data_IF_144211337752
#
_entry.id   IF_144211337752
#
_cell.length_a   1.000
_cell.length_b   1.000
_cell.length_c   1.000
_cell.angle_alpha   90.00
_cell.angle_beta   90.00
_cell.angle_gamma   90.00
#
_symmetry.space_group_name_H-M   'P 1'
#
loop_
_entity.id
_entity.type
_entity.pdbx_description
1 polymer ?
#
# COMPACT_ATOMS: atom_id res chain seq x y z
N UNK A 1 -4.67 -24.31 -28.16
CA UNK A 1 -3.80 -23.67 -26.80
C UNK A 1 -4.18 -22.48 -26.53
N UNK A 2 -4.18 -22.61 -25.37
CA UNK A 2 -5.17 -20.95 -24.96
C UNK A 2 -3.56 -19.89 -24.79
N UNK A 3 -4.43 -19.07 -25.27
CA UNK A 3 -3.73 -17.67 -25.21
C UNK A 3 -4.04 -16.32 -24.73
N UNK A 4 -3.26 -16.09 -23.60
CA UNK A 4 -4.16 -14.95 -22.71
C UNK A 4 -2.85 -13.93 -22.59
N UNK A 5 -2.91 -12.82 -22.74
CA UNK A 5 -2.40 -11.41 -22.37
C UNK A 5 -3.14 -11.07 -20.90
N UNK A 6 -2.16 -10.66 -19.65
CA UNK A 6 -2.42 -9.74 -18.78
C UNK A 6 -1.53 -8.67 -18.47
N UNK A 7 -2.31 -7.82 -18.15
CA UNK A 7 -1.54 -6.23 -17.57
C UNK A 7 -1.60 -5.90 -16.42
N UNK A 8 -1.15 -4.88 -15.85
CA UNK A 8 -1.45 -3.76 -15.32
C UNK A 8 -1.68 -2.68 -15.69
N UNK A 9 -2.74 -2.02 -14.96
CA UNK A 9 -3.38 -0.50 -15.66
C UNK A 9 -2.67 0.78 -14.93
N UNK A 10 -2.02 1.79 -15.40
CA UNK A 10 -2.08 3.06 -14.82
C UNK A 10 -2.63 3.42 -14.28
N UNK A 11 -2.36 3.92 -13.25
CA UNK A 11 -3.94 5.02 -12.69
C UNK A 11 -4.19 5.92 -13.14
N UNK A 12 -3.29 6.63 -14.18
CA UNK A 12 -3.87 7.60 -15.08
C UNK A 12 -4.18 7.40 -16.08
N UNK A 13 -4.53 6.12 -16.10
CA UNK A 13 -5.71 5.63 -17.55
C UNK A 13 -6.58 4.96 -17.46
N UNK A 14 -7.01 4.51 -16.32
CA UNK A 14 -8.28 3.69 -16.00
C UNK A 14 -9.09 4.48 -16.10
N UNK A 15 -10.08 5.45 -16.27
CA UNK A 15 -10.52 6.78 -16.99
C UNK A 15 -10.86 6.37 -18.16
N UNK A 16 -9.84 6.30 -19.57
CA UNK A 16 -9.82 6.53 -20.69
C UNK A 16 -9.89 4.66 -21.16
N UNK A 17 -9.67 4.18 -20.34
CA UNK A 17 -9.99 2.40 -20.85
C UNK A 17 -12.12 1.99 -20.46
N UNK A 18 -12.30 2.75 -19.17
CA UNK A 18 -13.70 2.74 -19.04
C UNK A 18 -14.62 3.35 -20.57
N UNK A 19 -13.90 4.65 -20.54
CA UNK A 19 -14.70 5.62 -21.70
C UNK A 19 -14.61 4.44 -23.16
N UNK A 20 -13.16 3.57 -23.09
CA UNK A 20 -13.31 2.39 -24.53
C UNK A 20 -14.04 1.40 -24.51
N UNK A 21 -14.02 1.15 -23.12
CA UNK A 21 -15.10 -0.48 -22.61
C UNK A 21 -16.52 0.08 -22.99
N UNK A 22 -16.86 1.28 -22.78
CA UNK A 22 -18.17 1.56 -22.95
C UNK A 22 -18.88 1.85 -24.38
N UNK A 23 -18.08 2.39 -25.37
CA UNK A 23 -18.05 2.65 -26.53
C UNK A 23 -17.86 1.78 -27.53
N UNK A 24 -17.18 0.16 -26.97
CA UNK A 24 -16.54 -0.68 -27.61
C UNK A 24 -18.05 -1.50 -28.71
N UNK A 25 -18.03 -1.34 -30.24
CA UNK A 25 -19.29 -1.78 -30.86
C UNK A 25 -18.84 -3.43 -31.36
N UNK A 26 -17.80 -3.83 -31.22
CA UNK A 26 -17.12 -5.68 -31.24
C UNK A 26 -17.92 -6.53 -29.67
N UNK A 27 -18.30 -5.57 -29.40
CA UNK A 27 -19.33 -6.28 -27.71
C UNK A 27 -20.55 -7.08 -28.38
N UNK A 28 -19.81 -8.49 -28.16
CA UNK A 28 -21.09 -9.58 -28.28
C UNK A 28 -21.61 -9.69 -26.85
N UNK A 29 -21.45 -9.43 -25.83
CA UNK A 29 -22.10 -9.92 -24.45
C UNK A 29 -21.01 -9.02 -23.55
N UNK A 30 -21.70 -8.71 -21.94
CA UNK A 30 -21.13 -8.10 -21.01
C UNK A 30 -21.89 -8.77 -19.64
N UNK A 31 -21.11 -8.95 -19.04
CA UNK A 31 -21.02 -9.59 -17.76
C UNK A 31 -20.67 -8.95 -16.41
N UNK A 32 -20.81 -8.67 -15.09
CA UNK A 32 -20.39 -8.58 -13.98
C UNK A 32 -19.78 -9.45 -12.93
N UNK A 33 -19.16 -10.00 -12.96
CA UNK A 33 -19.09 -11.30 -11.26
C UNK A 33 -18.35 -10.81 -10.21
N UNK A 34 -19.17 -10.83 -9.56
CA UNK A 34 -18.07 -10.79 -7.65
C UNK A 34 -17.50 -12.19 -7.91
N UNK A 35 -15.90 -12.01 -8.06
CA UNK A 35 -15.22 -13.35 -7.67
C UNK A 35 -13.79 -13.13 -6.12
N UNK A 36 -14.30 -14.06 -5.53
CA UNK A 36 -13.39 -14.20 -4.28
C UNK A 36 -12.86 -15.73 -4.45
N UNK A 37 -11.79 -15.99 -4.08
CA UNK A 37 -10.85 -17.12 -3.89
C UNK A 37 -10.04 -17.28 -2.99
N UNK A 38 -9.43 -18.47 -2.40
CA UNK A 38 -8.74 -18.76 -1.70
C UNK A 38 -8.08 -20.55 -2.24
N UNK A 39 -6.36 -20.03 -1.96
CA UNK A 39 -5.57 -20.56 -2.59
C UNK A 39 -5.00 -21.86 -2.06
N UNK A 40 -4.99 -22.81 -1.89
CA UNK A 40 -4.70 -24.06 -1.60
C UNK A 40 -3.16 -24.58 -1.68
N UNK A 41 -2.65 -25.10 -0.59
CA UNK A 41 -1.66 -26.19 -0.80
C UNK A 41 -1.32 -27.11 0.14
N UNK A 42 -0.54 -27.82 0.50
CA UNK A 42 -0.14 -28.82 1.21
C UNK A 42 1.04 -28.60 2.36
N UNK A 43 1.29 -28.51 3.42
CA UNK A 43 2.09 -27.99 4.36
C UNK A 43 3.52 -28.29 3.56
N UNK A 44 3.67 -29.56 2.67
CA UNK A 44 4.92 -29.99 1.87
C UNK A 44 4.59 -29.56 0.52
N UNK A 45 4.24 -28.90 -0.21
CA UNK A 45 4.06 -28.27 -1.08
C UNK A 45 3.36 -29.19 -2.18
N UNK A 46 2.89 -30.29 -1.67
CA UNK A 46 2.52 -31.37 -2.84
C UNK A 46 1.83 -31.17 -3.66
N UNK A 47 0.65 -30.23 -3.83
CA UNK A 47 0.05 -29.64 -5.40
C UNK A 47 1.08 -28.61 -5.97
N UNK A 48 1.79 -27.78 -5.78
CA UNK A 48 2.90 -27.93 -6.50
C UNK A 48 3.98 -28.70 -7.21
N UNK A 49 4.21 -29.57 -6.25
CA UNK A 49 4.91 -30.41 -6.46
C UNK A 49 4.88 -31.27 -7.45
N UNK A 50 3.23 -31.44 -7.41
CA UNK A 50 2.69 -31.97 -8.89
C UNK A 50 2.12 -31.23 -10.11
N UNK A 51 2.76 -30.10 -10.17
CA UNK A 51 2.54 -29.05 -11.36
C UNK A 51 1.24 -28.43 -11.33
N UNK A 52 0.76 -27.99 -10.06
CA UNK A 52 -0.90 -28.32 -9.64
C UNK A 52 -1.04 -26.92 -8.98
N UNK A 53 -2.38 -25.85 -9.25
CA UNK A 53 -2.26 -25.03 -8.61
C UNK A 53 -4.03 -25.39 -8.11
N UNK A 54 -4.25 -25.32 -6.51
CA UNK A 54 -5.75 -25.49 -6.51
C UNK A 54 -6.50 -24.19 -5.79
N UNK A 55 -7.68 -24.01 -6.00
CA UNK A 55 -8.52 -23.33 -5.32
C UNK A 55 -9.89 -23.45 -5.44
N UNK A 56 -10.42 -23.03 -3.83
CA UNK A 56 -11.80 -22.62 -4.10
C UNK A 56 -12.04 -21.51 -4.45
N UNK A 57 -13.04 -20.85 -5.51
CA UNK A 57 -13.50 -19.79 -5.81
C UNK A 57 -15.00 -19.63 -5.77
N UNK A 58 -15.14 -18.61 -4.93
CA UNK A 58 -16.94 -18.10 -5.16
C UNK A 58 -17.10 -17.22 -6.31
N UNK A 59 -17.84 -17.31 -7.05
CA UNK A 59 -18.42 -16.75 -8.25
C UNK A 59 -20.32 -16.56 -8.41
N UNK A 60 -20.41 -14.89 -7.42
CA UNK A 60 -21.38 -14.40 -7.12
C UNK A 60 -21.73 -15.34 -5.87
N UNK A 61 -23.12 -16.39 -6.42
CA UNK A 61 -23.12 -17.32 -4.68
C UNK A 61 -22.68 -18.74 -5.44
N UNK A 62 -22.32 -19.15 -6.31
CA UNK A 62 -21.30 -20.52 -6.56
C UNK A 62 -20.17 -20.62 -6.28
N UNK A 63 -19.93 -21.79 -5.37
CA UNK A 63 -18.39 -21.96 -5.21
C UNK A 63 -17.85 -23.58 -6.12
N UNK A 64 -16.71 -23.17 -6.44
CA UNK A 64 -16.05 -23.79 -7.55
C UNK A 64 -15.08 -24.00 -7.38
N UNK A 65 -14.54 -25.23 -6.86
CA UNK A 65 -13.08 -25.75 -6.96
C UNK A 65 -12.48 -25.97 -8.20
N UNK A 66 -11.35 -24.94 -8.53
CA UNK A 66 -10.53 -25.21 -9.88
C UNK A 66 -9.19 -25.76 -9.30
N UNK A 67 -8.56 -26.72 -10.28
CA UNK A 67 -7.35 -27.31 -10.42
C UNK A 67 -6.83 -26.62 -11.91
N UNK A 68 -5.89 -26.29 -11.67
CA UNK A 68 -4.70 -25.55 -12.97
C UNK A 68 -3.86 -26.26 -12.82
N UNK A 69 -3.13 -27.36 -14.00
CA UNK A 69 -1.85 -27.88 -13.98
C UNK A 69 -1.36 -27.16 -15.35
N UNK A 70 0.04 -27.21 -14.79
CA UNK A 70 1.04 -26.93 -16.12
C UNK A 70 1.42 -27.94 -16.54
N UNK A 71 0.99 -28.59 -17.81
CA UNK A 71 1.78 -29.64 -18.38
C UNK A 71 2.88 -29.66 -19.08
N UNK A 72 3.66 -28.68 -19.79
CA UNK A 72 4.70 -28.60 -20.19
C UNK A 72 4.75 -27.00 -20.56
N UNK A 73 6.08 -26.46 -20.29
CA UNK A 73 6.93 -24.74 -20.28
C UNK A 73 7.94 -25.00 -21.60
N UNK A 74 8.10 -24.30 -22.21
CA UNK A 74 8.69 -24.11 -23.82
C UNK A 74 9.18 -22.61 -23.37
N UNK A 75 10.15 -22.33 -22.92
CA UNK A 75 10.43 -20.86 -23.30
C UNK A 75 9.36 -19.95 -21.91
N UNK A 76 8.98 -18.99 -22.45
CA UNK A 76 7.50 -17.80 -22.15
C UNK A 76 6.42 -18.92 -22.30
N UNK A 77 6.10 -19.67 -22.96
CA UNK A 77 4.53 -20.63 -23.16
C UNK A 77 4.83 -21.62 -22.36
N UNK A 78 3.69 -22.01 -21.80
CA UNK A 78 2.91 -22.68 -20.35
C UNK A 78 1.48 -23.48 -21.46
N UNK A 79 1.55 -24.51 -21.38
CA UNK A 79 0.38 -25.54 -21.98
C UNK A 79 -0.07 -25.58 -20.74
N UNK A 80 -1.28 -24.97 -20.82
CA UNK A 80 -1.84 -25.47 -19.13
C UNK A 80 -3.19 -25.88 -19.02
N UNK A 81 -4.37 -27.07 -18.41
CA UNK A 81 -5.42 -27.67 -18.05
C UNK A 81 -5.73 -26.82 -17.38
N UNK A 82 -7.01 -26.68 -17.13
CA UNK A 82 -8.18 -26.41 -16.29
C UNK A 82 -9.18 -27.16 -16.15
N UNK A 83 -9.38 -27.32 -14.61
CA UNK A 83 -10.34 -28.14 -14.08
C UNK A 83 -11.79 -27.61 -13.35
N UNK A 84 -12.76 -27.80 -13.61
CA UNK A 84 -13.82 -26.98 -12.40
C UNK A 84 -15.11 -27.79 -12.14
N UNK A 85 -15.40 -27.96 -10.86
CA UNK A 85 -16.65 -27.80 -10.81
C UNK A 85 -17.30 -27.42 -9.28
N UNK A 86 -18.76 -27.39 -9.43
CA UNK A 86 -19.23 -27.07 -8.26
C UNK A 86 -19.16 -27.85 -6.73
N UNK A 87 -18.51 -27.11 -5.85
CA UNK A 87 -18.12 -28.33 -4.82
C UNK A 87 -17.79 -27.03 -3.79
N UNK A 88 -18.61 -27.11 -2.43
CA UNK A 88 -18.72 -26.19 -1.31
C UNK A 88 -17.46 -26.21 -0.40
N UNK A 89 -16.45 -27.28 -0.91
CA UNK A 89 -14.99 -27.79 -0.05
C UNK A 89 -14.25 -28.02 -1.20
N UNK A 90 -12.72 -27.76 -0.63
CA UNK A 90 -11.55 -28.80 -1.26
C UNK A 90 -12.16 -30.27 -1.54
N UNK A 91 -12.74 -30.91 -0.18
CA UNK A 91 -12.90 -32.40 -0.44
C UNK A 91 -13.29 -32.78 -1.00
N UNK A 92 -14.54 -32.08 -0.99
CA UNK A 92 -15.70 -32.34 -2.31
C UNK A 92 -15.51 -32.30 -3.95
N UNK A 93 -14.65 -31.07 -3.97
CA UNK A 93 -14.19 -30.15 -4.96
C UNK A 93 -13.42 -31.26 -5.77
N UNK A 94 -12.43 -32.15 -5.00
CA UNK A 94 -11.07 -33.22 -5.36
C UNK A 94 -11.96 -34.50 -5.54
N UNK A 95 -13.23 -35.35 -4.79
CA UNK A 95 -13.64 -36.00 -5.60
C UNK A 95 -14.49 -35.73 -7.20
N UNK A 96 -14.95 -34.59 -7.07
CA UNK A 96 -15.99 -34.67 -8.11
C UNK A 96 -15.08 -34.32 -9.77
N UNK A 97 -13.68 -33.49 -9.62
CA UNK A 97 -12.53 -32.96 -10.46
C UNK A 97 -12.49 -34.24 -11.26
N UNK A 98 -12.60 -35.49 -11.10
CA UNK A 98 -12.10 -36.32 -12.64
C UNK A 98 -13.74 -36.50 -13.08
N UNK A 99 -14.33 -36.44 -13.02
CA UNK A 99 -15.70 -36.28 -13.89
C UNK A 99 -15.13 -35.27 -14.81
N UNK A 100 -14.61 -33.67 -14.51
CA UNK A 100 -14.37 -32.48 -15.48
C UNK A 100 -13.31 -32.85 -16.25
N UNK A 101 -12.97 -34.34 -16.13
CA UNK A 101 -11.13 -34.59 -16.90
C UNK A 101 -9.91 -34.37 -16.31
N UNK A 102 -10.13 -33.77 -14.74
CA UNK A 102 -9.00 -34.09 -14.08
C UNK A 102 -8.38 -35.26 -13.80
N UNK A 103 -6.96 -35.70 -13.56
CA UNK A 103 -5.95 -36.79 -12.93
C UNK A 103 -6.76 -37.52 -11.75
N UNK A 104 -7.53 -38.51 -11.89
CA UNK A 104 -7.98 -39.41 -11.12
C UNK A 104 -7.28 -39.65 -9.81
N UNK A 105 -5.77 -40.12 -10.41
CA UNK A 105 -5.40 -40.29 -9.39
C UNK A 105 -4.23 -39.15 -8.29
N UNK A 106 -4.42 -38.26 -9.10
CA UNK A 106 -3.88 -37.13 -8.31
C UNK A 106 -4.98 -36.26 -7.31
N UNK A 107 -5.96 -36.51 -7.83
CA UNK A 107 -7.15 -36.05 -7.19
C UNK A 107 -7.86 -36.94 -6.12
N UNK A 108 -6.90 -38.16 -5.72
CA UNK A 108 -7.48 -39.11 -4.99
C UNK A 108 -6.51 -38.65 -3.66
N UNK A 109 -5.36 -39.17 -4.18
CA UNK A 109 -4.11 -38.76 -3.63
C UNK A 109 -4.45 -37.15 -3.00
N UNK A 110 -4.47 -36.01 -3.47
CA UNK A 110 -5.15 -34.69 -2.81
C UNK A 110 -5.89 -35.11 -1.99
N UNK A 111 -6.96 -35.49 -1.97
CA UNK A 111 -8.17 -35.59 -0.91
C UNK A 111 -7.55 -35.99 0.24
N UNK A 112 -6.60 -36.99 0.42
CA UNK A 112 -6.78 -37.17 2.04
C UNK A 112 -4.80 -36.87 2.49
N UNK A 113 -5.24 -35.62 1.85
CA UNK A 113 -4.22 -34.48 2.10
C UNK A 113 -4.83 -33.39 3.48
N UNK A 114 -3.76 -32.76 4.44
CA UNK A 114 -4.12 -31.55 4.77
C UNK A 114 -3.83 -30.11 3.88
N UNK A 115 -4.65 -29.30 4.17
CA UNK A 115 -4.46 -27.85 3.26
C UNK A 115 -4.05 -26.94 4.35
N UNK A 116 -2.98 -26.20 3.68
CA UNK A 116 -3.18 -24.60 4.12
C UNK A 116 -3.47 -23.33 3.24
N UNK A 117 -3.93 -22.20 3.68
CA UNK A 117 -4.14 -21.57 2.39
C UNK A 117 -2.92 -20.86 2.61
N UNK A 118 -2.54 -20.07 0.69
CA UNK A 118 -1.25 -20.06 0.43
C UNK A 118 -1.87 -18.42 0.72
N UNK A 119 -2.82 -17.92 -0.39
CA UNK A 119 -3.26 -16.57 -0.59
C UNK A 119 -4.68 -16.12 -0.79
N UNK A 120 -5.04 -15.01 -1.10
CA UNK A 120 -7.01 -14.80 -1.29
C UNK A 120 -6.26 -13.68 -2.48
N UNK A 121 -7.78 -13.99 -3.30
CA UNK A 121 -7.89 -12.93 -3.81
C UNK A 121 -9.41 -12.28 -3.42
N UNK A 122 -9.98 -11.35 -4.45
CA UNK A 122 -11.23 -10.72 -4.07
C UNK A 122 -11.63 -9.39 -4.99
N UNK A 123 -12.28 -9.56 -5.77
CA UNK A 123 -12.20 -8.70 -6.96
C UNK A 123 -13.50 -9.04 -7.70
N UNK A 124 -13.94 -7.50 -8.47
CA UNK A 124 -15.03 -7.19 -9.66
C UNK A 124 -14.68 -7.52 -10.82
N UNK A 125 -14.82 -8.88 -11.71
CA UNK A 125 -14.41 -9.15 -12.76
C UNK A 125 -15.48 -8.36 -13.64
N UNK A 126 -15.21 -7.52 -14.78
CA UNK A 126 -16.50 -6.91 -15.85
C UNK A 126 -15.77 -7.67 -17.07
N UNK A 127 -16.38 -8.58 -17.64
CA UNK A 127 -16.37 -9.32 -18.53
C UNK A 127 -17.11 -9.18 -19.74
N UNK A 128 -16.13 -9.12 -21.02
CA UNK A 128 -16.68 -8.50 -22.54
C UNK A 128 -16.39 -9.77 -23.47
N UNK A 129 -17.14 -10.30 -23.93
CA UNK A 129 -17.21 -10.80 -24.72
C UNK A 129 -17.00 -10.13 -26.13
N UNK A 130 -15.38 -10.25 -27.06
CA UNK A 130 -15.26 -9.40 -28.33
C UNK A 130 -15.46 -10.44 -29.46
N UNK A 131 -16.22 -9.52 -30.52
CA UNK A 131 -15.41 -10.16 -31.35
C UNK A 131 -15.39 -9.29 -32.69
N UNK A 132 -14.21 -8.58 -32.91
CA UNK A 132 -13.77 -8.00 -33.73
C UNK A 132 -14.02 -8.40 -35.11
N UNK A 133 -14.56 -8.39 -36.29
CA UNK A 133 -14.68 -8.30 -37.47
C UNK A 133 -13.60 -8.82 -38.23
N UNK A 134 -13.35 -9.87 -39.01
CA UNK A 134 -13.99 -11.03 -38.52
C UNK A 134 -13.07 -11.88 -38.27
N UNK A 135 -12.03 -12.01 -37.28
CA UNK A 135 -11.17 -12.46 -37.31
C UNK A 135 -10.61 -13.43 -36.42
N UNK A 136 -11.49 -13.00 -34.63
CA UNK A 136 -11.35 -13.92 -33.78
C UNK A 136 -12.25 -13.64 -33.08
N UNK A 137 -12.98 -14.16 -31.39
CA UNK A 137 -13.23 -14.20 -30.70
C UNK A 137 -12.88 -14.15 -29.38
N UNK A 138 -12.62 -13.10 -28.66
CA UNK A 138 -12.00 -13.26 -27.11
C UNK A 138 -13.01 -12.28 -26.21
N UNK A 139 -12.53 -13.01 -24.58
CA UNK A 139 -12.61 -12.65 -23.72
C UNK A 139 -11.92 -11.35 -23.01
N UNK A 140 -12.19 -9.98 -22.81
CA UNK A 140 -11.65 -8.68 -22.33
C UNK A 140 -12.01 -9.30 -20.63
N UNK A 141 -11.54 -9.07 -19.97
CA UNK A 141 -11.49 -8.88 -18.39
C UNK A 141 -10.75 -8.08 -17.60
N UNK A 142 -11.73 -6.91 -17.32
CA UNK A 142 -11.37 -6.22 -16.28
C UNK A 142 -11.54 -6.59 -14.78
N UNK A 143 -10.40 -6.87 -14.30
CA UNK A 143 -10.83 -7.15 -12.69
C UNK A 143 -10.09 -6.01 -12.02
N UNK A 144 -10.49 -5.58 -10.80
CA UNK A 144 -10.81 -4.52 -10.12
C UNK A 144 -10.71 -4.97 -8.35
N UNK A 145 -9.87 -5.42 -7.12
CA UNK A 145 -10.07 -5.59 -6.53
C UNK A 145 -8.88 -5.72 -5.41
N UNK A 146 -8.99 -6.88 -4.50
CA UNK A 146 -7.37 -6.81 -3.80
C UNK A 146 -6.96 -8.59 -4.09
N UNK A 147 -5.71 -8.17 -3.61
CA UNK A 147 -4.98 -10.02 -3.27
C UNK A 147 -3.83 -10.12 -2.01
N UNK A 148 -3.74 -11.42 -1.28
CA UNK A 148 -2.99 -11.02 -0.20
C UNK A 148 -3.28 -12.68 0.92
N UNK A 149 -3.64 -12.06 1.65
CA UNK A 149 -3.55 -13.08 3.03
C UNK A 149 -4.98 -12.77 3.78
N UNK A 150 -5.54 -13.25 4.41
CA UNK A 150 -6.58 -13.13 5.88
C UNK A 150 -6.02 -12.21 6.15
N UNK A 151 -5.34 -11.64 6.48
CA UNK A 151 -4.44 -11.00 7.30
C UNK A 151 -4.39 -9.39 6.79
N UNK A 152 -4.14 -9.18 5.72
CA UNK A 152 -3.25 -8.42 5.00
C UNK A 152 -4.07 -8.56 3.30
N UNK A 153 -4.53 -7.84 2.82
CA UNK A 153 -5.04 -7.70 1.12
C UNK A 153 -4.58 -6.30 0.66
N UNK A 154 -3.68 -6.47 -0.29
CA UNK A 154 -3.41 -5.22 -1.51
C UNK A 154 -4.17 -4.91 -2.31
N UNK A 155 -4.69 -4.07 -2.95
CA UNK A 155 -5.54 -3.30 -4.15
C UNK A 155 -4.58 -3.91 -4.97
N UNK A 156 -5.51 -4.53 -6.80
CA UNK A 156 -4.94 -5.11 -7.66
C UNK A 156 -6.09 -4.31 -8.77
N UNK A 157 -5.49 -3.80 -10.06
CA UNK A 157 -6.53 -3.37 -10.86
C UNK A 157 -5.41 -4.30 -12.13
N UNK A 158 -6.35 -5.21 -13.18
CA UNK A 158 -5.64 -6.29 -14.69
C UNK A 158 -6.81 -5.97 -15.62
N UNK A 159 -6.39 -6.16 -16.87
CA UNK A 159 -6.88 -6.57 -17.63
C UNK A 159 -6.04 -7.96 -17.64
N UNK A 160 -7.51 -8.58 -18.13
CA UNK A 160 -7.12 -10.49 -19.06
C UNK A 160 -7.89 -10.39 -20.57
N UNK A 161 -6.75 -10.56 -21.46
CA UNK A 161 -7.20 -10.58 -22.40
C UNK A 161 -6.91 -12.42 -23.00
N UNK A 162 -8.23 -13.07 -23.37
CA UNK A 162 -7.96 -14.65 -23.77
C UNK A 162 -8.67 -14.73 -25.18
N UNK A 163 -7.92 -15.28 -25.74
CA UNK A 163 -8.41 -16.20 -27.39
C UNK A 163 -9.58 -17.16 -26.78
N UNK A 164 -10.68 -17.21 -27.38
CA UNK A 164 -11.69 -18.33 -27.28
C UNK A 164 -11.68 -19.02 -28.60
N UNK A 165 -11.96 -18.35 -29.74
CA UNK A 165 -11.56 -19.05 -31.22
C UNK A 165 -10.82 -17.61 -32.37
N UNK A 166 -11.08 -18.37 -33.50
CA UNK A 166 -10.30 -17.70 -34.46
C UNK A 166 -8.56 -17.55 -35.04
N UNK A 167 -8.48 -16.12 -35.33
CA UNK A 167 -7.31 -16.31 -36.43
C UNK A 167 -6.34 -15.34 -34.50
N UNK A 168 -4.83 -16.28 -34.64
CA UNK A 168 -4.09 -16.10 -33.41
C UNK A 168 -3.34 -14.90 -33.76
N UNK A 169 -3.21 -14.39 -34.83
CA UNK A 169 -2.33 -13.59 -35.34
C UNK A 169 -2.93 -12.25 -35.60
N UNK A 170 -4.33 -12.37 -35.74
CA UNK A 170 -4.81 -11.05 -35.29
C UNK A 170 -5.36 -10.67 -34.11
N UNK A 171 -5.38 -11.99 -33.21
CA UNK A 171 -5.15 -11.57 -32.06
C UNK A 171 -4.27 -11.09 -31.04
N UNK A 172 -3.21 -11.33 -31.43
CA UNK A 172 -2.10 -10.97 -30.98
C UNK A 172 -1.74 -9.08 -31.58
N UNK A 173 -2.13 -8.97 -32.74
CA UNK A 173 -1.98 -7.64 -33.24
C UNK A 173 -3.14 -6.75 -32.82
N UNK A 174 -4.21 -7.17 -32.08
CA UNK A 174 -5.21 -6.54 -31.37
C UNK A 174 -4.75 -6.70 -30.11
N UNK A 175 -4.00 -7.06 -29.30
CA UNK A 175 -3.36 -7.45 -28.02
C UNK A 175 -2.40 -5.88 -28.10
N UNK A 176 -1.89 -6.59 -29.36
CA UNK A 176 -0.75 -5.19 -29.16
C UNK A 176 -1.22 -3.49 -29.54
N UNK A 177 -2.06 -3.68 -29.92
CA UNK A 177 -2.24 -2.50 -29.87
C UNK A 177 -3.10 -1.39 -28.84
N UNK A 178 -3.89 -2.57 -27.85
CA UNK A 178 -4.16 -1.98 -26.57
C UNK A 178 -3.25 -1.79 -25.86
N UNK A 179 -2.08 -2.58 -25.75
CA UNK A 179 -0.91 -2.17 -24.95
C UNK A 179 -0.23 -1.01 -25.07
N UNK A 180 -0.27 -0.73 -26.68
CA UNK A 180 0.71 0.92 -26.72
C UNK A 180 -0.66 2.22 -26.71
N UNK A 181 -1.74 1.26 -26.96
CA UNK A 181 -3.00 2.58 -26.91
C UNK A 181 -2.99 2.95 -25.31
N UNK A 182 -3.00 2.39 -24.43
CA UNK A 182 -3.19 2.23 -22.72
C UNK A 182 -1.78 2.24 -22.02
N UNK A 183 -0.60 2.23 -22.90
CA UNK A 183 0.88 1.83 -22.31
C UNK A 183 0.22 0.83 -21.42
N UNK A 184 -0.21 -0.10 -20.85
CA UNK A 184 -0.27 -1.38 -19.99
C UNK A 184 1.06 -1.72 -19.96
N UNK A 185 1.15 -2.74 -18.87
CA UNK A 185 2.60 -2.96 -17.97
C UNK A 185 1.86 -4.16 -17.94
N UNK A 186 2.90 -5.21 -18.72
CA UNK A 186 3.04 -6.58 -18.73
C UNK A 186 2.73 -7.14 -17.45
N UNK A 187 1.93 -8.05 -17.37
CA UNK A 187 1.67 -8.66 -15.60
C UNK A 187 2.24 -9.85 -16.11
N UNK A 188 3.45 -10.38 -15.51
CA UNK A 188 3.86 -11.48 -15.66
C UNK A 188 3.81 -12.92 -14.55
N UNK A 189 3.21 -12.19 -13.38
CA UNK A 189 2.65 -12.76 -12.22
C UNK A 189 1.14 -13.26 -12.18
N UNK A 190 1.02 -14.57 -11.63
CA UNK A 190 -0.25 -15.06 -11.61
C UNK A 190 -0.97 -13.78 -10.34
N UNK A 191 -2.24 -14.27 -10.38
CA UNK A 191 -2.60 -13.59 -9.29
C UNK A 191 -2.37 -14.40 -7.83
N UNK A 192 -2.24 -15.60 -8.18
CA UNK A 192 -1.66 -16.16 -6.72
C UNK A 192 -0.37 -16.58 -6.40
N UNK A 193 0.49 -15.90 -7.42
CA UNK A 193 1.94 -15.74 -6.90
C UNK A 193 1.79 -14.37 -6.53
N UNK A 194 1.23 -13.01 -6.99
CA UNK A 194 1.30 -12.64 -6.15
C UNK A 194 0.56 -12.23 -4.80
N UNK A 195 -0.60 -13.03 -4.78
CA UNK A 195 -1.12 -13.00 -3.05
C UNK A 195 -0.19 -14.10 -2.28
N UNK A 196 0.76 -14.44 -2.78
CA UNK A 196 1.75 -15.62 -1.97
C UNK A 196 2.52 -14.90 -1.61
N UNK A 197 2.99 -13.47 -2.21
CA UNK A 197 4.28 -12.78 -2.25
C UNK A 197 3.64 -11.87 -1.44
N UNK A 198 2.71 -10.98 -1.02
CA UNK A 198 2.09 -10.11 -0.06
C UNK A 198 2.19 -10.61 1.15
N UNK A 199 1.48 -11.93 1.38
CA UNK A 199 1.33 -12.98 2.46
C UNK A 199 2.60 -12.98 3.32
N UNK A 200 3.69 -13.85 2.15
CA UNK A 200 5.13 -13.63 2.57
C UNK A 200 5.46 -12.09 2.96
N UNK A 201 5.60 -11.55 2.43
CA UNK A 201 6.02 -10.16 2.53
C UNK A 201 5.57 -9.62 3.97
N UNK A 202 3.95 -9.98 3.69
CA UNK A 202 3.53 -9.35 5.49
C UNK A 202 3.93 -10.39 6.26
N UNK A 203 4.17 -11.49 6.75
CA UNK A 203 4.72 -12.58 7.47
C UNK A 203 6.38 -12.13 7.98
N UNK A 204 7.00 -11.75 6.78
CA UNK A 204 8.33 -11.18 7.28
C UNK A 204 8.60 -9.80 8.29
N UNK A 205 7.53 -8.98 7.59
CA UNK A 205 7.06 -7.81 8.42
C UNK A 205 6.85 -7.88 9.33
N UNK A 206 5.82 -8.44 9.60
CA UNK A 206 5.21 -8.99 11.08
C UNK A 206 6.31 -9.81 12.31
N UNK A 207 7.38 -10.87 11.58
CA UNK A 207 8.28 -11.31 12.18
C UNK A 207 9.47 -10.90 12.71
N UNK A 208 9.86 -9.74 11.44
CA UNK A 208 11.19 -8.76 11.52
C UNK A 208 10.87 -7.95 12.99
N UNK A 209 12.67 -8.33 13.46
CA UNK A 209 12.55 -7.62 15.18
C UNK A 209 12.29 -5.88 15.05
N UNK A 210 12.08 -5.45 15.62
CA UNK A 210 12.21 -3.89 16.12
C UNK A 210 13.61 -3.50 16.36
N UNK A 211 14.11 -2.52 15.43
CA UNK A 211 15.74 -1.90 16.17
C UNK A 211 15.47 -0.59 15.91
N UNK A 212 14.95 0.12 15.27
CA UNK A 212 14.90 1.41 14.98
C UNK A 212 13.47 2.01 15.26
N UNK A 213 13.37 2.87 16.54
CA UNK A 213 12.10 3.64 16.38
C UNK A 213 12.27 5.60 15.93
N UNK A 214 11.22 5.45 15.19
CA UNK A 214 11.39 6.90 13.89
C UNK A 214 10.48 7.60 14.81
N UNK A 215 10.33 8.68 15.10
CA UNK A 215 9.58 9.19 15.67
C UNK A 215 9.09 11.04 14.90
N UNK A 216 7.93 11.14 14.39
CA UNK A 216 7.14 12.54 14.18
C UNK A 216 7.88 13.72 14.95
N UNK A 217 8.28 14.68 15.04
CA UNK A 217 8.29 15.55 16.31
C UNK A 217 6.96 16.44 16.51
N UNK A 218 6.58 16.93 15.32
CA UNK A 218 5.23 18.09 15.57
C UNK A 218 4.00 16.63 16.41
N UNK A 219 3.59 17.32 17.42
CA UNK A 219 2.29 16.39 17.93
C UNK A 219 3.09 15.14 19.09
N UNK A 220 3.94 14.98 18.33
CA UNK A 220 5.07 13.76 19.15
C UNK A 220 5.84 13.52 20.75
N UNK A 221 6.79 14.73 19.95
CA UNK A 221 7.96 14.92 20.70
C UNK A 221 7.97 16.63 21.08
N UNK A 222 7.09 17.45 20.32
CA UNK A 222 6.65 18.68 20.45
C UNK A 222 5.11 18.83 20.83
N UNK A 223 5.35 20.14 21.35
CA UNK A 223 3.50 20.58 21.13
C UNK A 223 3.37 21.93 20.09
N UNK A 224 2.39 21.18 19.67
CA UNK A 224 1.73 22.94 18.64
C UNK A 224 0.78 23.33 18.31
N UNK A 225 0.41 24.06 19.31
CA UNK A 225 -1.04 24.07 19.67
C UNK A 225 -1.20 25.40 18.84
N UNK A 226 -1.21 25.55 17.60
CA UNK A 226 -1.69 26.61 16.43
C UNK A 226 -3.25 27.10 16.52
N UNK A 227 -4.09 26.76 16.71
CA UNK A 227 -5.60 26.62 17.21
C UNK A 227 -5.64 27.82 18.66
N UNK A 228 -5.32 26.99 20.25
CA UNK A 228 -4.72 27.90 20.75
C UNK A 228 -4.52 29.15 20.30
N UNK A 229 -3.02 29.30 19.93
CA UNK A 229 -2.34 30.24 19.70
C UNK A 229 -3.07 31.32 18.74
N UNK A 230 -3.62 31.42 17.89
CA UNK A 230 -4.33 31.96 16.65
C UNK A 230 -5.67 32.97 17.33
N UNK A 231 -6.31 31.27 18.71
CA UNK A 231 -7.36 31.91 19.30
C UNK A 231 -7.08 33.38 20.47
N UNK A 232 -5.71 33.16 21.27
CA UNK A 232 -5.28 34.14 22.05
C UNK A 232 -5.07 35.63 21.19
N UNK A 233 -4.72 35.28 19.54
CA UNK A 233 -4.75 36.63 19.02
C UNK A 233 -5.68 37.31 18.53
N UNK A 234 -6.22 36.80 18.09
CA UNK A 234 -7.94 37.15 17.10
C UNK A 234 -8.70 36.95 17.30
N UNK A 235 -8.98 35.85 18.58
CA UNK A 235 -10.28 35.34 19.33
C UNK A 235 -10.62 33.89 18.47
N UNK A 236 -11.67 33.47 19.37
CA UNK A 236 -12.05 31.85 19.12
C UNK A 236 -12.49 31.61 17.50
N UNK A 237 -13.47 32.64 16.98
CA UNK A 237 -14.13 32.71 15.74
C UNK A 237 -13.04 32.32 14.83
N UNK A 238 -12.53 33.45 14.70
CA UNK A 238 -11.62 33.97 13.96
C UNK A 238 -10.18 32.88 13.99
N UNK A 239 -9.50 32.89 15.02
CA UNK A 239 -8.66 31.23 14.86
C UNK A 239 -9.15 30.21 14.48
N UNK A 240 -10.31 29.79 14.16
CA UNK A 240 -10.52 28.25 13.91
C UNK A 240 -10.61 28.93 12.27
N UNK A 241 -11.44 30.12 12.06
CA UNK A 241 -11.00 29.95 10.61
C UNK A 241 -9.64 30.25 10.04
N UNK A 242 -8.85 30.53 10.39
CA UNK A 242 -7.26 31.17 10.02
C UNK A 242 -6.61 29.41 10.45
N UNK A 243 -7.35 28.59 11.41
CA UNK A 243 -6.56 27.50 11.33
C UNK A 243 -6.81 26.69 9.92
N UNK A 244 -8.29 26.52 9.82
CA UNK A 244 -8.98 25.97 8.85
C UNK A 244 -8.35 26.28 6.97
N UNK A 245 -7.88 27.50 7.44
CA UNK A 245 -7.63 28.16 5.94
C UNK A 245 -6.15 27.51 5.85
N UNK A 246 -5.47 27.73 6.88
CA UNK A 246 -3.21 27.66 7.11
C UNK A 246 -3.02 25.75 6.81
N UNK A 247 -3.35 25.64 8.21
CA UNK A 247 -3.58 23.93 8.16
C UNK A 247 -3.84 23.10 7.34
N UNK A 248 -2.86 22.18 6.99
CA UNK A 248 -3.08 21.15 6.06
C UNK A 248 -3.29 21.54 4.22
N UNK A 249 -3.15 23.12 4.08
CA UNK A 249 -3.42 23.58 3.13
C UNK A 249 -2.09 23.29 1.71
N UNK A 250 -2.13 23.07 0.58
CA UNK A 250 -0.98 23.13 0.10
C UNK A 250 0.05 23.92 0.23
N UNK A 251 -0.33 25.46 0.71
CA UNK A 251 0.89 25.92 0.94
C UNK A 251 1.23 25.73 2.26
N UNK A 252 0.40 25.12 3.20
CA UNK A 252 1.54 24.15 4.48
C UNK A 252 2.91 23.66 4.10
N UNK A 253 2.30 22.63 3.01
CA UNK A 253 2.76 21.38 2.49
C UNK A 253 4.21 22.17 2.20
N UNK A 254 4.09 23.54 1.31
CA UNK A 254 5.35 24.25 0.42
C UNK A 254 6.24 25.04 1.55
N UNK A 255 5.49 25.48 2.51
CA UNK A 255 6.21 25.78 3.93
C UNK A 255 7.15 24.40 4.40
N UNK A 256 6.43 23.51 4.42
CA UNK A 256 7.55 22.89 5.56
C UNK A 256 8.72 22.09 4.17
N UNK A 257 8.44 21.94 3.35
CA UNK A 257 8.98 21.43 2.54
C UNK A 257 10.04 22.35 1.79
N UNK A 258 10.21 23.90 2.21
CA UNK A 258 11.15 25.10 2.32
C UNK A 258 11.67 25.35 0.99
N UNK A 259 10.66 25.07 -0.62
CA UNK A 259 11.63 25.25 -1.65
C UNK A 259 11.40 26.46 -2.19
N UNK A 260 9.98 27.04 -1.92
CA UNK A 260 9.77 28.60 -1.99
C UNK A 260 10.42 29.56 -0.90
N UNK A 261 10.78 30.74 -0.78
CA UNK A 261 11.06 31.89 0.01
C UNK A 261 9.63 31.86 0.86
N UNK A 262 9.71 32.01 1.99
CA UNK A 262 9.08 32.24 3.43
C UNK A 262 7.90 33.18 2.56
N UNK A 263 8.26 34.20 2.42
CA UNK A 263 7.12 35.33 1.98
C UNK A 263 6.57 35.20 0.80
N UNK A 264 7.03 34.45 0.02
CA UNK A 264 6.61 33.54 -1.25
C UNK A 264 5.24 32.56 -0.78
N UNK A 265 5.73 31.72 0.30
CA UNK A 265 4.31 30.81 0.76
C UNK A 265 3.58 31.70 1.52
N UNK A 266 4.02 32.44 2.25
CA UNK A 266 3.21 33.41 2.62
C UNK A 266 1.88 34.31 1.86
N UNK A 267 2.60 34.64 0.60
CA UNK A 267 1.37 35.23 -0.10
C UNK A 267 0.78 34.28 -0.77
N UNK A 268 1.06 32.98 -0.94
CA UNK A 268 -0.03 32.02 -1.23
C UNK A 268 -1.32 31.79 -0.55
N UNK A 269 -0.73 32.01 1.01
CA UNK A 269 -2.05 32.01 1.89
C UNK A 269 -2.43 33.27 2.13
N UNK A 270 -2.32 34.46 1.54
CA UNK A 270 -2.85 35.27 1.55
C UNK A 270 -4.06 35.49 -0.27
N UNK A 271 -3.31 35.18 -0.69
CA UNK A 271 -3.66 34.87 -2.21
C UNK A 271 -5.11 34.02 -2.25
N UNK A 272 -5.04 32.67 -1.09
CA UNK A 272 -6.27 31.88 -0.96
C UNK A 272 -7.13 32.47 0.40
N UNK A 273 -6.57 33.11 1.06
CA UNK A 273 -7.55 34.40 1.90
C UNK A 273 -7.44 35.52 1.88
N UNK A 274 -7.70 36.37 1.18
CA UNK A 274 -7.23 37.99 0.98
C UNK A 274 -8.16 38.40 2.18
N UNK A 275 -9.18 38.29 2.78
CA UNK A 275 -9.81 38.78 4.12
C UNK A 275 -8.98 38.44 5.56
N UNK A 276 -8.03 37.61 5.34
CA UNK A 276 -7.44 37.34 6.63
C UNK A 276 -5.16 37.73 6.96
N UNK A 277 -5.57 38.70 5.30
CA UNK A 277 -4.05 39.01 5.23
C UNK A 277 -3.29 39.86 5.79
N UNK A 278 -3.69 40.40 7.05
CA UNK A 278 -2.93 40.91 7.85
C UNK A 278 -2.82 39.85 9.35
N UNK A 279 -3.63 39.05 9.54
CA UNK A 279 -3.75 37.57 10.64
C UNK A 279 -3.06 36.82 9.99
N UNK A 280 -3.09 36.42 8.71
CA UNK A 280 -1.33 35.61 8.74
C UNK A 280 -0.19 36.60 8.83
N UNK A 281 -0.05 37.46 8.29
CA UNK A 281 1.25 37.96 8.08
C UNK A 281 1.42 38.07 9.95
N UNK A 282 0.84 38.75 10.65
CA UNK A 282 1.08 38.14 12.29
C UNK A 282 1.25 37.17 12.68
N UNK A 283 0.68 36.02 12.06
CA UNK A 283 0.73 34.07 12.30
C UNK A 283 2.26 34.56 12.11
N UNK A 284 2.64 34.49 10.41
CA UNK A 284 4.27 34.35 10.18
C UNK A 284 5.13 35.29 11.63
N UNK A 285 4.83 36.61 11.41
CA UNK A 285 5.49 37.27 12.25
C UNK A 285 5.99 36.42 14.16
N UNK A 286 5.06 35.51 14.41
CA UNK A 286 5.14 34.92 15.54
C UNK A 286 4.86 33.69 16.02
N UNK A 287 5.28 32.94 15.06
CA UNK A 287 4.78 31.64 14.86
C UNK A 287 5.87 30.46 15.59
N UNK A 288 7.07 31.61 15.56
CA UNK A 288 8.10 30.52 16.50
C UNK A 288 7.77 30.87 17.97
N UNK A 289 6.77 30.82 18.47
CA UNK A 289 6.37 30.95 20.20
C UNK A 289 5.35 29.88 20.28
N UNK A 290 4.89 29.05 19.21
CA UNK A 290 4.11 28.33 19.09
C UNK A 290 4.87 26.98 19.73
N UNK A 291 6.39 26.56 19.12
CA UNK A 291 6.68 25.11 19.76
C UNK A 291 7.17 24.70 20.88
N UNK A 292 7.06 24.07 21.54
CA UNK A 292 6.77 23.62 23.17
C UNK A 292 7.81 22.36 23.24
N UNK A 293 8.62 21.79 23.44
CA UNK A 293 9.44 20.78 24.27
C UNK A 293 8.22 19.66 25.19
N UNK A 294 7.80 18.44 24.96
CA UNK A 294 7.11 17.67 25.79
C UNK A 294 7.85 17.75 26.85
N UNK A 295 7.15 17.26 28.04
CA UNK A 295 7.88 16.85 29.35
C UNK A 295 8.73 15.67 29.12
N UNK A 296 7.69 14.93 28.54
CA UNK A 296 8.57 13.57 28.13
C UNK A 296 9.55 13.19 27.41
N UNK A 297 9.70 13.99 26.11
CA UNK A 297 10.65 14.09 25.32
C UNK A 297 11.83 13.63 25.11
N UNK A 298 12.70 13.67 26.38
CA UNK A 298 14.20 13.32 26.76
C UNK A 298 14.21 11.74 27.41
N UNK A 299 13.19 11.88 28.50
CA UNK A 299 13.58 11.03 28.77
C UNK A 299 12.61 9.52 28.46
N UNK A 300 11.80 9.62 27.06
CA UNK A 300 11.49 8.78 26.40
C UNK A 300 12.63 8.03 25.57
N UNK A 301 13.15 9.24 24.93
CA UNK A 301 14.51 8.92 23.70
C UNK A 301 15.94 8.36 24.96
N UNK A 302 15.91 8.80 25.87
CA UNK A 302 16.82 8.19 26.94
C UNK A 302 16.14 6.40 27.33
N UNK A 303 15.06 6.25 27.17
CA UNK A 303 14.58 4.42 27.66
C UNK A 303 14.52 4.30 26.68
N UNK A 304 14.57 5.15 25.81
CA UNK A 304 14.86 3.84 24.30
C UNK A 304 16.57 3.14 23.88
N UNK A 305 16.98 4.27 24.17
CA UNK A 305 18.44 4.24 23.97
C UNK A 305 19.25 2.93 24.84
N UNK A 306 18.30 3.40 26.53
CA UNK A 306 18.71 2.49 27.34
C UNK A 306 18.79 0.86 27.01
N UNK A 307 17.93 0.46 26.74
CA UNK A 307 17.15 -0.46 25.90
C UNK A 307 17.77 -0.93 24.88
N UNK A 308 18.69 -0.29 24.21
CA UNK A 308 19.65 -0.33 23.20
C UNK A 308 18.74 -0.29 21.72
N UNK A 309 17.69 0.35 21.33
CA UNK A 309 17.02 0.53 20.02
C UNK A 309 17.63 2.18 19.53
N UNK A 310 17.99 2.04 18.44
CA UNK A 310 18.12 3.34 17.28
C UNK A 310 16.85 4.39 17.60
N UNK A 311 17.57 5.54 18.18
CA UNK A 311 16.35 6.34 18.27
C UNK A 311 16.82 7.18 16.47
N UNK A 312 15.90 7.86 15.70
CA UNK A 312 15.64 8.74 14.88
C UNK A 312 14.24 9.81 15.01
N UNK A 313 14.76 10.82 14.39
CA UNK A 313 13.43 11.70 13.78
C UNK A 313 13.08 11.55 12.59
N UNK A 314 11.84 11.57 11.79
CA UNK A 314 11.26 12.17 10.15
C UNK A 314 10.04 12.66 10.22
N UNK A 315 10.23 14.50 10.42
CA UNK A 315 9.38 15.63 10.59
C UNK A 315 9.05 16.36 9.23
N UNK A 316 7.62 16.38 8.83
CA UNK A 316 7.52 17.71 7.95
C UNK A 316 7.93 18.79 9.34
N UNK A 317 8.94 19.77 8.80
CA UNK A 317 8.95 20.75 9.54
C UNK A 317 10.23 21.92 8.56
N UNK A 318 9.34 23.08 8.61
CA UNK A 318 9.99 24.00 7.58
C UNK A 318 11.46 24.67 8.14
N UNK A 319 12.27 25.11 7.10
CA UNK A 319 13.38 25.81 7.35
C UNK A 319 13.13 27.44 8.55
N UNK A 320 11.79 27.61 7.91
CA UNK A 320 11.36 28.94 8.96
C UNK A 320 11.49 28.87 10.34
N UNK A 321 10.55 27.76 10.87
CA UNK A 321 9.88 26.76 12.20
C UNK A 321 12.09 27.37 13.23
N UNK A 322 12.22 26.37 12.34
CA UNK A 322 13.85 25.98 12.40
C UNK A 322 15.03 27.14 13.21
N UNK A 323 14.61 27.70 11.94
CA UNK A 323 15.53 29.26 12.55
C UNK A 323 15.04 30.39 13.23
N UNK A 324 13.50 30.19 13.78
CA UNK A 324 12.76 31.30 14.79
C UNK A 324 13.07 30.91 16.09
N UNK A 325 13.13 29.05 15.92
CA UNK A 325 13.04 28.61 17.93
C UNK A 325 13.84 27.37 17.80
N UNK A 326 15.52 27.66 16.92
CA UNK A 326 16.34 26.16 17.06
C UNK A 326 16.50 25.80 18.43
N UNK A 327 16.10 26.23 19.71
CA UNK A 327 16.33 26.28 20.81
C UNK A 327 15.27 24.84 21.46
N UNK A 328 14.03 24.69 20.64
CA UNK A 328 13.15 23.84 20.95
C UNK A 328 13.42 22.57 20.51
N UNK A 329 14.59 22.59 19.61
CA UNK A 329 15.06 21.03 18.62
C UNK A 329 16.07 20.66 19.08
N UNK A 330 16.74 21.08 20.77
CA UNK A 330 18.28 20.42 21.19
C UNK A 330 17.97 19.38 21.50
N UNK A 331 16.60 18.59 21.69
CA UNK A 331 16.46 16.80 22.12
C UNK A 331 17.11 16.55 21.42
N UNK A 332 16.51 16.86 19.55
CA UNK A 332 17.39 15.82 18.27
C UNK A 332 18.54 15.68 18.43
N UNK A 333 19.84 16.10 19.16
CA UNK A 333 20.90 16.17 19.26
C UNK A 333 21.44 14.71 20.68
N UNK A 334 20.06 14.45 21.33
CA UNK A 334 20.05 12.83 21.62
C UNK A 334 19.80 11.39 20.73
N UNK A 335 19.20 11.68 19.34
CA UNK A 335 18.14 10.94 18.85
C UNK A 335 19.88 10.32 17.94
N UNK A 336 20.09 9.40 17.39
CA UNK A 336 20.79 8.62 16.64
C UNK A 336 20.85 9.09 15.41
N UNK A 337 20.40 10.19 15.26
CA UNK A 337 19.92 11.56 13.63
C UNK A 337 18.49 11.51 13.25
N UNK A 338 18.13 11.66 12.12
CA UNK A 338 16.71 12.34 11.66
C UNK A 338 16.68 13.15 10.20
N UNK A 339 15.69 13.07 9.54
CA UNK A 339 15.34 13.84 8.50
C UNK A 339 14.42 14.97 8.82
N UNK A 340 14.80 15.81 8.46
CA UNK A 340 13.44 17.01 8.60
C UNK A 340 12.81 17.51 7.05
N UNK A 341 12.19 17.52 6.46
CA UNK A 341 11.22 17.47 5.41
C UNK A 341 11.98 18.89 4.18
N UNK A 342 12.32 19.72 4.96
CA UNK A 342 12.75 21.28 4.47
C UNK A 342 14.56 20.75 3.73
N UNK A 343 15.24 20.17 4.59
CA UNK A 343 16.54 19.13 4.07
C UNK A 343 16.63 18.29 3.06
N UNK A 344 15.43 18.06 2.25
CA UNK A 344 15.37 16.96 1.53
C UNK A 344 14.24 17.11 0.51
N UNK A 345 13.45 18.44 0.71
CA UNK A 345 12.78 18.93 0.01
C UNK A 345 11.74 17.73 -0.23
N UNK A 346 10.64 16.92 0.54
CA UNK A 346 9.89 16.23 0.25
C UNK A 346 9.52 16.07 1.90
N UNK A 347 8.07 15.69 1.67
CA UNK A 347 6.75 15.85 2.93
C UNK A 347 6.55 14.61 3.05
N UNK A 348 6.04 14.22 3.94
CA UNK A 348 5.02 12.91 4.32
C UNK A 348 3.31 13.63 3.98
N UNK A 349 2.77 12.39 3.54
CA UNK A 349 2.94 11.25 3.44
C UNK A 349 3.58 10.40 1.89
N UNK A 350 4.52 11.29 1.12
CA UNK A 350 5.53 11.21 0.22
C UNK A 350 6.30 9.80 0.74
N UNK A 351 6.23 8.21 0.00
CA UNK A 351 6.94 7.43 0.40
C UNK A 351 8.44 8.16 -0.26
N UNK A 352 8.49 8.63 -0.47
CA UNK A 352 10.51 9.24 -1.14
C UNK A 352 10.60 9.98 0.18
N UNK A 353 10.38 10.38 1.00
CA UNK A 353 11.04 10.70 2.59
C UNK A 353 11.06 9.41 3.16
N UNK A 354 10.30 8.26 3.40
CA UNK A 354 10.51 7.48 4.02
C UNK A 354 11.83 6.54 3.51
N UNK A 355 11.69 6.72 1.99
CA UNK A 355 13.40 5.73 1.23
C UNK A 355 14.10 6.49 2.04
N UNK A 356 14.25 8.07 2.17
CA UNK A 356 15.79 8.75 2.09
C UNK A 356 16.02 8.59 3.75
N UNK A 357 15.20 8.35 4.67
CA UNK A 357 15.54 8.05 5.82
C UNK A 357 16.32 6.48 6.20
N UNK A 358 15.83 5.49 5.43
CA UNK A 358 16.20 4.40 5.51
C UNK A 358 17.34 4.44 4.52
N UNK A 359 17.54 5.27 3.47
CA UNK A 359 18.93 5.34 2.33
C UNK A 359 20.33 5.87 3.42
N UNK A 360 19.59 7.33 4.10
CA UNK A 360 20.28 8.16 4.91
C UNK A 360 20.94 7.16 6.21
N UNK A 361 20.70 6.40 7.03
CA UNK A 361 20.92 5.54 8.04
C UNK A 361 20.90 4.21 7.99
N UNK A 362 21.07 3.70 6.77
CA UNK A 362 20.38 1.90 6.17
C UNK A 362 19.42 1.43 6.85
N UNK A 363 18.43 2.10 6.87
CA UNK A 363 17.56 1.15 7.90
C UNK A 363 16.87 0.35 6.69
N UNK A 364 16.45 -0.94 7.30
CA UNK A 364 15.37 -1.66 6.49
C UNK A 364 14.26 -1.25 7.01
N UNK A 365 13.05 -0.91 6.29
CA UNK A 365 11.85 -0.56 6.84
C UNK A 365 11.23 -1.43 7.94
N UNK A 366 11.66 -2.87 7.28
CA UNK A 366 10.68 -3.78 8.18
C UNK A 366 10.76 -3.93 9.51
N UNK A 367 12.23 -3.71 10.09
CA UNK A 367 12.98 -3.52 11.33
C UNK A 367 12.59 -1.73 11.74
N UNK A 368 12.11 -1.24 11.09
CA UNK A 368 11.54 0.33 11.73
C UNK A 368 10.07 0.46 12.45
N UNK A 369 9.79 0.91 13.56
CA UNK A 369 8.78 1.42 14.16
C UNK A 369 8.19 2.89 14.27
N UNK A 370 7.31 3.42 13.17
CA UNK A 370 6.91 4.60 13.13
C UNK A 370 6.23 5.22 13.58
N UNK A 371 6.45 6.45 14.74
CA UNK A 371 5.38 6.86 15.38
C UNK A 371 5.15 8.39 15.31
N UNK A 372 3.86 8.45 14.44
CA UNK A 372 3.20 9.64 14.12
C UNK A 372 1.42 9.75 14.39
N UNK A 373 1.71 11.51 14.52
CA UNK A 373 0.05 12.18 14.91
C UNK A 373 -0.81 11.83 14.08
N UNK A 374 -0.31 12.22 12.88
CA UNK A 374 -1.98 12.08 11.18
C UNK A 374 -1.34 10.46 10.81
N UNK A 375 -2.74 10.27 11.11
CA UNK A 375 -3.12 8.99 10.26
C UNK A 375 -2.81 8.69 8.95
N UNK A 376 -2.67 9.98 8.15
CA UNK A 376 -2.15 9.63 6.77
C UNK A 376 -0.60 9.05 6.32
N UNK A 377 0.43 9.72 7.30
CA UNK A 377 1.29 9.06 7.28
C UNK A 377 1.85 8.28 7.94
N UNK A 378 1.12 7.26 9.15
CA UNK A 378 1.01 6.44 9.47
C UNK A 378 0.73 5.18 8.19
N UNK A 379 -0.08 5.54 7.52
CA UNK A 379 -0.61 4.87 6.55
C UNK A 379 0.19 4.51 5.60
N UNK A 380 0.91 5.78 4.76
CA UNK A 380 2.15 5.84 3.99
C UNK A 380 3.02 4.82 4.96
N UNK A 381 3.50 5.16 5.93
CA UNK A 381 4.84 4.58 6.54
C UNK A 381 4.50 2.85 6.26
N UNK A 382 3.39 2.89 6.74
CA UNK A 382 2.90 0.93 6.67
C UNK A 382 2.69 0.33 4.91
N UNK A 383 2.43 1.18 4.00
CA UNK A 383 2.37 1.07 2.53
C UNK A 383 3.95 1.06 2.71
N UNK A 384 4.92 1.98 3.24
CA UNK A 384 6.32 1.80 2.85
C UNK A 384 7.11 0.57 3.26
N UNK A 385 6.35 -0.43 4.07
CA UNK A 385 6.76 -1.49 4.77
C UNK A 385 7.27 -1.26 6.45
N UNK A 386 7.39 0.30 7.31
CA UNK A 386 7.40 0.04 8.47
C UNK A 386 6.09 -0.10 9.25
N UNK A 387 6.57 -0.43 10.26
CA UNK A 387 5.38 -0.73 11.35
C UNK A 387 5.02 0.74 12.22
N UNK A 388 4.01 0.81 11.98
CA UNK A 388 3.37 2.48 12.72
C UNK A 388 2.45 2.41 13.09
N UNK A 389 2.29 3.44 14.10
CA UNK A 389 1.85 3.26 15.19
C UNK A 389 0.94 5.16 15.39
N UNK A 390 -0.61 5.48 15.30
CA UNK A 390 -0.65 6.59 15.30
C UNK A 390 -0.84 7.49 16.71
N UNK A 391 0.19 8.27 16.87
CA UNK A 391 -0.23 8.55 17.92
C UNK A 391 -0.72 10.28 18.72
N UNK A 392 -1.78 9.63 19.69
CA UNK A 392 -2.81 10.93 20.11
C UNK A 392 -2.18 11.45 21.53
N UNK A 393 -1.77 10.45 22.22
CA UNK A 393 -1.39 11.04 23.71
C UNK A 393 -0.14 10.18 24.23
N UNK A 394 1.16 10.57 25.06
CA UNK A 394 1.45 9.61 25.45
C UNK A 394 0.89 8.65 26.25
N UNK A 395 0.47 9.22 26.97
CA UNK A 395 -0.63 8.13 28.28
C UNK A 395 -1.40 7.32 27.44
N UNK A 396 -1.79 7.21 26.77
CA UNK A 396 -2.74 5.95 25.73
C UNK A 396 -1.53 4.96 25.14
N UNK A 397 -1.01 5.94 24.42
CA UNK A 397 0.10 5.11 23.33
C UNK A 397 1.62 4.58 23.63
N UNK A 398 2.02 5.10 24.76
CA UNK A 398 3.45 4.67 25.63
C UNK A 398 2.94 3.34 26.10
N UNK A 399 2.35 3.18 26.96
CA UNK A 399 2.55 1.67 27.36
C UNK A 399 2.07 0.33 26.28
N UNK A 400 1.35 0.93 24.68
CA UNK A 400 1.39 0.07 24.13
C UNK A 400 2.14 -0.14 22.96
N UNK A 401 3.34 1.19 23.02
CA UNK A 401 4.31 1.10 22.05
C UNK A 401 5.33 0.58 23.09
N UNK A 402 5.14 0.25 24.59
CA UNK A 402 6.39 -0.73 25.41
C UNK A 402 5.90 -1.62 25.23
N UNK A 403 4.87 -2.46 25.32
CA UNK A 403 4.33 -3.53 24.72
C UNK A 403 4.85 -4.26 24.02
N UNK A 404 4.35 -3.36 22.49
CA UNK A 404 4.48 -3.49 21.36
C UNK A 404 6.76 -4.04 21.00
N UNK A 405 7.33 -2.99 21.59
CA UNK A 405 8.62 -3.07 21.65
C UNK A 405 9.13 -4.19 23.05
N UNK A 406 8.99 -4.40 24.05
CA UNK A 406 8.78 -5.77 24.46
C UNK A 406 8.64 -7.09 23.44
N UNK A 407 7.71 -7.15 22.96
CA UNK A 407 7.23 -8.78 22.47
C UNK A 407 8.07 -8.43 21.05
N UNK A 408 8.46 -7.45 20.11
CA UNK A 408 8.86 -7.88 18.80
C UNK A 408 9.95 -7.09 19.10
N UNK A 409 10.91 -6.43 19.69
CA UNK A 409 12.30 -5.55 19.77
C UNK A 409 13.42 -6.23 19.90
N UNK A 410 14.33 -6.03 19.44
CA UNK A 410 15.66 -6.80 19.54
C UNK A 410 16.45 -5.85 19.39
N UNK A 411 17.29 -5.63 20.51
CA UNK A 411 18.04 -3.92 20.55
C UNK A 411 19.31 -4.34 19.84
N UNK A 412 19.89 -3.48 19.06
CA UNK A 412 21.54 -4.25 18.85
C UNK A 412 21.83 -4.22 19.71
N UNK A 413 22.57 -6.15 19.28
CA UNK A 413 23.87 -5.93 20.68
C UNK A 413 25.35 -5.15 20.30
N UNK A 414 25.31 -3.65 20.71
CA UNK A 414 26.65 -3.43 21.06
C UNK A 414 26.34 -2.11 22.05
N UNK A 415 26.74 -2.47 23.33
CA UNK A 415 26.56 -1.13 24.42
C UNK A 415 27.25 -1.98 25.19
N UNK A 416 28.37 -2.27 25.13
CA UNK A 416 29.14 -2.40 26.45
C UNK A 416 30.82 -1.93 26.46
#
# INVERSE_FOLDING_TARGET
MEREYKWKIPQETLTALADYLHGLQERLSHETLHMAAVYYDTPDDLVYRNGAALRLRKENEKTVCCMKRTLKKEGAQALREEYETEADSLQEGLLKLPDAGAPRDLCIFLSHQQFRELGRTDFVRNCYLLAPEPAFTAEFALDVGALGCADHMEPFEEIELELKSGDAAAFQAYADALEQRFRLIPQKRSKLARAIQTAQDFQKHASAPIRNVIFDIGLVLLQFDLLGFMTNLFGAETGQRLKDAMWGSPAWDELDRSVLPVDAVMELFIADHPEYAQEIRTVFAKMGEIPKEMPYTRKWIAELKEKGFKVYYLSNYSTFLRDECPQVLAFTQLTDGGVFSCDVQCVKPDPAIFAEICRKYDLKPEECLFIDDNSRNVAAARDFGMRAVQFESFEQQYPEITALLARHGCPSENGI
#
